data_IF_661820862237
#
_entry.id   IF_661820862237
#
_cell.length_a   1.000
_cell.length_b   1.000
_cell.length_c   1.000
_cell.angle_alpha   90.00
_cell.angle_beta   90.00
_cell.angle_gamma   90.00
#
_symmetry.space_group_name_H-M   'P 1'
#
loop_
_entity.id
_entity.type
_entity.pdbx_description
1 polymer ?
#
# COMPACT_ATOMS: atom_id res chain seq x y z
N UNK A 1 -20.66 43.89 -35.97
CA UNK A 1 -20.48 43.60 -36.09
C UNK A 1 -20.66 43.11 -36.42
N UNK A 2 -20.50 42.87 -35.89
CA UNK A 2 -19.81 42.32 -36.16
C UNK A 2 -19.45 41.89 -35.77
N UNK A 3 -19.51 41.64 -35.46
CA UNK A 3 -18.93 41.56 -35.18
C UNK A 3 -19.10 40.63 -34.98
N UNK A 4 -19.08 40.38 -34.62
CA UNK A 4 -18.63 39.83 -33.76
C UNK A 4 -18.35 39.72 -33.58
N UNK A 5 -18.62 38.81 -33.59
CA UNK A 5 -18.43 38.21 -33.95
C UNK A 5 -17.52 37.66 -33.13
N UNK A 6 -17.74 38.32 -33.39
CA UNK A 6 -17.46 37.30 -33.40
C UNK A 6 -17.27 37.30 -32.63
N UNK A 7 -17.34 37.00 -32.06
CA UNK A 7 -16.64 36.40 -31.93
C UNK A 7 -16.60 35.83 -31.33
N UNK A 8 -16.83 36.16 -31.16
CA UNK A 8 -16.58 34.80 -31.69
C UNK A 8 -16.66 34.55 -31.14
N UNK A 9 -16.67 34.56 -30.81
CA UNK A 9 -16.56 33.93 -31.34
C UNK A 9 -16.12 33.27 -30.60
N UNK A 10 -15.72 33.56 -30.30
CA UNK A 10 -15.76 33.20 -30.16
C UNK A 10 -14.91 32.28 -29.91
N UNK A 11 -15.56 32.10 -29.68
CA UNK A 11 -15.11 31.43 -29.53
C UNK A 11 -15.04 30.49 -29.39
N UNK A 12 -14.62 30.79 -29.64
CA UNK A 12 -14.08 29.76 -29.31
C UNK A 12 -14.07 29.43 -28.88
N UNK A 13 -13.63 28.81 -28.86
CA UNK A 13 -13.26 28.85 -28.24
C UNK A 13 -13.38 28.50 -27.22
N UNK A 14 -13.13 29.77 -27.99
CA UNK A 14 -13.53 29.27 -26.95
C UNK A 14 -13.91 27.68 -26.41
N UNK A 15 -13.63 26.98 -27.12
CA UNK A 15 -14.17 26.05 -27.11
C UNK A 15 -12.85 24.89 -26.78
N UNK A 16 -11.28 25.42 -27.26
CA UNK A 16 -10.65 24.69 -26.78
C UNK A 16 -9.99 25.03 -25.83
N UNK A 17 -10.50 26.23 -25.04
CA UNK A 17 -10.27 26.31 -23.80
C UNK A 17 -10.95 25.83 -22.83
N UNK A 18 -12.22 25.63 -23.33
CA UNK A 18 -13.12 25.14 -22.31
C UNK A 18 -13.08 23.41 -22.13
N UNK A 19 -12.35 22.38 -23.57
CA UNK A 19 -12.05 21.39 -23.85
C UNK A 19 -11.14 21.44 -22.56
N UNK A 20 -10.28 21.93 -22.57
CA UNK A 20 -8.61 22.23 -21.12
C UNK A 20 -9.15 22.17 -20.18
N UNK A 21 -10.28 22.68 -20.12
CA UNK A 21 -10.89 22.83 -18.66
C UNK A 21 -11.67 21.52 -17.99
N UNK A 22 -12.14 21.55 -19.12
CA UNK A 22 -13.04 19.66 -18.69
C UNK A 22 -12.03 19.00 -18.60
N UNK A 23 -11.04 18.78 -19.18
CA UNK A 23 -10.05 17.68 -19.25
C UNK A 23 -9.44 17.58 -17.55
N UNK A 24 -9.12 18.99 -17.53
CA UNK A 24 -8.45 19.31 -15.85
C UNK A 24 -9.42 18.71 -14.99
N UNK A 25 -10.77 19.06 -15.29
CA UNK A 25 -11.87 18.58 -14.08
C UNK A 25 -11.95 17.14 -13.82
N UNK A 26 -11.59 16.77 -14.97
CA UNK A 26 -11.95 15.38 -15.27
C UNK A 26 -10.66 14.71 -14.43
N UNK A 27 -9.84 15.08 -14.68
CA UNK A 27 -8.56 14.23 -13.97
C UNK A 27 -8.21 15.22 -12.71
N UNK A 28 -8.78 16.45 -12.35
CA UNK A 28 -8.72 16.80 -10.86
C UNK A 28 -9.31 15.55 -10.11
N UNK A 29 -8.60 15.15 -9.12
CA UNK A 29 -9.08 14.22 -8.02
C UNK A 29 -9.97 15.17 -7.24
N UNK A 30 -11.38 15.16 -7.92
CA UNK A 30 -12.49 15.60 -6.79
C UNK A 30 -12.57 14.20 -5.75
N UNK A 31 -12.36 13.14 -6.06
CA UNK A 31 -12.03 12.22 -5.14
C UNK A 31 -10.70 12.27 -4.66
N UNK A 32 -10.56 11.59 -3.71
CA UNK A 32 -9.53 11.00 -2.97
C UNK A 32 -9.02 9.32 -3.72
N UNK A 33 -7.70 10.23 -3.78
CA UNK A 33 -6.77 9.05 -4.38
C UNK A 33 -5.77 8.66 -3.63
N UNK A 34 -5.74 7.29 -3.47
CA UNK A 34 -4.46 7.01 -2.66
C UNK A 34 -3.49 6.59 -3.39
N UNK A 35 -2.07 6.89 -3.67
CA UNK A 35 -1.34 6.91 -4.37
C UNK A 35 -0.63 5.94 -3.52
N UNK A 36 -0.79 4.65 -4.55
CA UNK A 36 0.74 3.71 -4.46
C UNK A 36 1.72 3.63 -4.14
N UNK A 37 2.41 3.13 -3.33
CA UNK A 37 3.83 3.90 -3.67
C UNK A 37 4.89 2.51 -2.64
N UNK A 38 5.94 2.36 -3.58
CA UNK A 38 6.13 0.61 -3.36
C UNK A 38 7.60 0.80 -4.42
N UNK A 39 8.22 -0.44 -4.10
CA UNK A 39 9.82 -0.76 -5.17
C UNK A 39 9.56 -2.41 -5.03
N UNK A 40 10.18 -2.51 -6.34
CA UNK A 40 10.71 -4.19 -6.56
C UNK A 40 11.91 -4.54 -6.07
N UNK A 41 12.07 -5.67 -5.86
CA UNK A 41 12.72 -6.22 -5.16
C UNK A 41 13.04 -7.96 -5.32
N UNK A 42 14.18 -8.11 -5.00
CA UNK A 42 13.94 -10.00 -5.05
C UNK A 42 13.34 -10.89 -3.82
N UNK A 43 12.60 -11.72 -4.02
CA UNK A 43 11.97 -12.21 -2.44
C UNK A 43 13.04 -13.58 -2.50
N UNK A 44 13.70 -13.91 -1.32
CA UNK A 44 14.42 -14.46 -1.06
C UNK A 44 13.59 -15.70 -0.52
N UNK A 45 12.30 -16.38 -0.18
CA UNK A 45 11.49 -16.93 -0.37
C UNK A 45 9.93 -16.92 -1.07
N UNK A 46 9.20 -17.99 -1.00
CA UNK A 46 7.93 -17.24 -2.08
C UNK A 46 7.17 -16.88 -0.87
N UNK A 47 6.69 -16.20 -1.82
CA UNK A 47 5.77 -15.26 -0.69
C UNK A 47 4.45 -14.80 -1.92
N UNK A 48 3.00 -14.53 -0.52
CA UNK A 48 2.23 -14.81 -1.37
C UNK A 48 1.38 -13.19 -1.67
N UNK A 49 0.62 -12.87 -2.58
CA UNK A 49 -0.42 -11.53 -2.65
C UNK A 49 -1.11 -10.98 -1.08
N UNK A 50 -0.36 -10.17 -0.41
CA UNK A 50 -0.73 -9.42 0.76
C UNK A 50 -0.04 -9.63 1.77
N UNK A 51 0.79 -10.66 1.90
CA UNK A 51 2.37 -11.22 2.75
C UNK A 51 2.84 -10.02 3.07
N UNK A 52 2.90 -10.01 4.41
CA UNK A 52 3.74 -8.46 5.28
C UNK A 52 4.82 -9.29 4.86
N UNK A 53 5.86 -8.21 4.41
CA UNK A 53 7.46 -7.97 4.02
C UNK A 53 8.07 -7.56 5.16
N UNK A 54 9.30 -8.09 5.18
CA UNK A 54 10.26 -7.60 5.53
C UNK A 54 11.63 -7.74 4.99
N UNK A 55 12.61 -6.25 5.29
CA UNK A 55 14.20 -6.40 4.02
C UNK A 55 14.64 -6.90 4.76
N UNK A 56 15.85 -7.84 4.73
CA UNK A 56 16.41 -8.28 4.76
C UNK A 56 18.25 -7.64 4.55
N UNK A 57 18.67 -7.57 5.53
CA UNK A 57 19.56 -6.31 6.16
C UNK A 57 20.60 -6.78 5.15
N UNK A 58 21.36 -7.61 4.77
CA UNK A 58 22.78 -8.56 3.92
C UNK A 58 22.57 -8.08 2.57
N UNK A 59 21.54 -7.90 2.20
CA UNK A 59 21.26 -7.81 0.87
C UNK A 59 20.29 -6.73 0.09
N UNK A 60 18.96 -6.64 1.14
CA UNK A 60 17.88 -5.94 0.90
C UNK A 60 16.87 -6.59 0.34
N UNK A 61 16.93 -8.06 0.20
CA UNK A 61 15.86 -9.08 -0.38
C UNK A 61 14.93 -9.21 0.52
N UNK A 62 13.63 -9.60 0.06
CA UNK A 62 12.37 -9.65 1.30
C UNK A 62 12.15 -10.86 1.61
N UNK A 63 11.65 -11.47 2.23
CA UNK A 63 11.02 -12.08 2.69
C UNK A 63 9.57 -11.89 4.06
N UNK A 64 9.09 -13.12 4.47
CA UNK A 64 7.92 -13.03 5.31
C UNK A 64 7.93 -12.00 6.91
N UNK A 65 7.84 -10.86 7.25
CA UNK A 65 7.62 -10.70 8.30
C UNK A 65 6.94 -11.33 9.28
N UNK A 66 7.78 -11.57 10.79
CA UNK A 66 6.53 -11.73 11.55
C UNK A 66 7.17 -11.22 13.61
N UNK A 67 6.15 -11.43 13.79
CA UNK A 67 6.50 -10.76 15.44
C UNK A 67 6.93 -10.99 16.34
N UNK A 68 7.59 -12.36 16.25
CA UNK A 68 8.12 -13.22 17.36
C UNK A 68 9.51 -13.84 17.15
N UNK A 69 10.54 -12.85 16.59
CA UNK A 69 11.59 -13.53 15.94
C UNK A 69 11.70 -12.48 16.57
N UNK A 70 13.48 -11.60 15.39
CA UNK A 70 14.16 -10.93 15.62
C UNK A 70 13.27 -9.29 15.24
N UNK A 71 14.19 -8.71 15.93
CA UNK A 71 13.32 -7.05 15.57
C UNK A 71 13.63 -6.65 14.05
N UNK A 72 14.78 -7.28 13.34
CA UNK A 72 14.27 -7.41 11.52
C UNK A 72 13.42 -7.73 10.93
N UNK A 73 13.22 -8.71 11.49
CA UNK A 73 12.01 -9.66 10.95
C UNK A 73 10.61 -9.06 11.15
N UNK A 74 10.46 -8.11 12.67
CA UNK A 74 9.33 -7.42 12.77
C UNK A 74 9.08 -5.73 11.85
N UNK A 75 10.15 -5.35 11.37
CA UNK A 75 10.49 -4.61 10.67
C UNK A 75 9.79 -4.28 9.76
N UNK A 76 8.83 -4.43 9.37
CA UNK A 76 7.61 -4.29 8.32
C UNK A 76 8.37 -3.39 6.79
N UNK A 77 8.51 -3.93 5.96
CA UNK A 77 8.99 -2.92 4.65
C UNK A 77 7.72 -2.61 4.11
N UNK A 78 6.92 -3.78 3.88
CA UNK A 78 5.54 -3.13 3.19
C UNK A 78 4.94 -4.88 3.03
N UNK A 79 4.08 -4.67 1.93
CA UNK A 79 3.12 -5.71 1.22
C UNK A 79 3.59 -6.04 0.38
N UNK A 80 3.31 -7.51 -0.12
CA UNK A 80 3.25 -8.12 -1.06
C UNK A 80 2.11 -7.81 -2.53
N UNK A 81 2.72 -6.78 -3.47
CA UNK A 81 1.48 -6.64 -4.46
C UNK A 81 1.06 -7.98 -4.92
N UNK A 82 1.74 -8.86 -5.51
CA UNK A 82 1.54 -10.50 -6.09
C UNK A 82 2.16 -11.39 -5.38
N UNK A 83 2.03 -12.66 -5.92
CA UNK A 83 2.41 -14.15 -5.20
C UNK A 83 3.88 -13.75 -6.36
N UNK A 84 4.79 -14.99 -6.05
CA UNK A 84 5.95 -14.63 -6.44
C UNK A 84 6.85 -15.83 -5.39
N UNK A 85 7.58 -16.87 -6.59
CA UNK A 85 8.40 -17.59 -6.14
C UNK A 85 9.39 -17.15 -5.58
N UNK A 86 10.20 -18.15 -4.52
CA UNK A 86 11.46 -17.28 -3.94
C UNK A 86 12.58 -16.95 -5.24
N UNK A 87 13.52 -16.34 -5.15
CA UNK A 87 14.44 -15.70 -6.28
C UNK A 87 13.96 -14.58 -7.35
N UNK A 88 12.38 -14.39 -7.44
CA UNK A 88 11.89 -13.52 -8.05
C UNK A 88 11.65 -12.64 -8.01
N UNK A 89 11.37 -11.01 -8.64
CA UNK A 89 10.74 -9.80 -8.25
C UNK A 89 9.68 -9.50 -8.02
N UNK A 90 9.33 -9.20 -6.74
CA UNK A 90 8.31 -8.75 -6.28
C UNK A 90 8.04 -7.23 -5.96
N UNK A 91 7.00 -7.02 -6.26
CA UNK A 91 6.95 -5.56 -6.02
C UNK A 91 6.22 -5.36 -4.42
N UNK A 92 6.89 -4.12 -3.75
CA UNK A 92 6.88 -4.48 -2.27
C UNK A 92 5.95 -2.86 -2.16
N UNK A 93 4.69 -2.74 -1.69
CA UNK A 93 3.80 -1.42 -1.89
C UNK A 93 4.42 -0.80 -0.08
N UNK A 94 4.96 -0.16 0.14
CA UNK A 94 5.05 0.36 1.26
C UNK A 94 4.42 1.86 1.65
N UNK A 95 3.16 2.07 0.94
CA UNK A 95 2.40 2.94 1.27
C UNK A 95 1.08 2.94 0.17
N UNK A 96 -0.29 3.03 0.99
CA UNK A 96 -1.52 2.59 -0.52
C UNK A 96 -2.44 1.35 -0.07
N UNK A 97 -2.91 1.40 -1.24
CA UNK A 97 -3.74 -0.30 -0.95
C UNK A 97 -3.84 -1.26 -1.60
N UNK A 98 -3.56 -2.37 -0.59
CA UNK A 98 -3.39 -3.45 -1.65
C UNK A 98 -4.70 -4.17 -1.55
N UNK A 99 -4.99 -5.33 -2.85
CA UNK A 99 -5.85 -6.03 -2.66
C UNK A 99 -5.44 -7.30 -1.80
N UNK A 100 -6.53 -7.73 -1.04
CA UNK A 100 -6.49 -8.76 -0.21
C UNK A 100 -7.98 -9.46 0.07
N UNK A 101 -8.22 -9.95 0.80
CA UNK A 101 -9.69 -10.61 0.92
C UNK A 101 -9.82 -11.15 2.88
N UNK A 102 -10.77 -11.16 3.61
CA UNK A 102 -10.91 -11.55 4.61
C UNK A 102 -10.98 -10.34 5.65
N UNK A 103 -11.46 -8.95 5.34
CA UNK A 103 -10.61 -8.01 6.65
C UNK A 103 -11.72 -7.60 6.75
N UNK A 104 -12.08 -7.02 7.89
CA UNK A 104 -13.27 -6.26 8.95
C UNK A 104 -13.02 -4.99 8.51
N UNK A 105 -13.30 -4.50 7.57
CA UNK A 105 -13.45 -2.87 6.75
C UNK A 105 -13.45 -1.86 8.14
N UNK A 106 -12.63 -1.18 8.37
CA UNK A 106 -12.20 0.42 8.95
C UNK A 106 -11.44 -0.42 10.46
N UNK A 107 -11.06 -1.78 10.55
CA UNK A 107 -10.40 -2.45 11.28
C UNK A 107 -8.54 -1.85 11.05
N UNK A 108 -8.02 -1.95 12.37
CA UNK A 108 -6.81 -1.75 12.27
C UNK A 108 -6.33 -3.68 12.91
N UNK A 109 -5.02 -3.51 11.89
CA UNK A 109 -4.36 -4.93 11.64
C UNK A 109 -3.14 -5.00 11.88
N UNK A 110 -2.24 -6.12 12.59
CA UNK A 110 -1.02 -6.12 13.32
C UNK A 110 -0.33 -7.20 13.01
N UNK A 111 1.25 -6.69 12.92
CA UNK A 111 1.85 -8.13 12.38
C UNK A 111 1.74 -9.49 13.37
N UNK A 112 1.78 -10.90 12.50
CA UNK A 112 1.44 -12.06 13.13
C UNK A 112 2.42 -12.63 14.11
N UNK A 113 2.26 -12.93 15.69
CA UNK A 113 3.63 -13.35 15.98
C UNK A 113 3.08 -15.22 15.93
N UNK A 114 2.17 -15.65 15.39
CA UNK A 114 2.28 -16.87 14.65
C UNK A 114 2.44 -17.39 13.32
N UNK A 115 2.61 -16.48 12.30
CA UNK A 115 2.59 -16.86 11.17
C UNK A 115 3.17 -15.94 10.26
N UNK A 116 3.93 -16.43 9.89
CA UNK A 116 4.89 -15.48 8.92
C UNK A 116 4.38 -14.69 7.47
N UNK A 117 4.50 -13.43 7.48
CA UNK A 117 3.57 -12.48 6.36
C UNK A 117 2.15 -12.81 7.25
N UNK A 118 1.74 -12.87 7.69
CA UNK A 118 -0.15 -12.59 8.20
C UNK A 118 -0.13 -11.32 8.77
N UNK A 119 -1.28 -10.81 8.80
CA UNK A 119 -1.97 -9.96 9.61
C UNK A 119 -2.78 -9.79 10.66
N UNK A 120 -3.16 -9.63 11.47
CA UNK A 120 -4.31 -9.95 12.84
C UNK A 120 -4.78 -8.87 13.15
N UNK A 121 -6.30 -9.29 13.92
CA UNK A 121 -6.56 -7.76 14.31
C UNK A 121 -6.47 -7.63 16.04
N UNK A 122 -5.98 -9.01 16.74
CA UNK A 122 -5.41 -8.43 18.21
C UNK A 122 -3.71 -8.40 17.98
N UNK A 123 -3.54 -7.71 18.23
CA UNK A 123 -1.61 -7.36 18.27
C UNK A 123 -1.34 -8.39 19.30
N UNK A 124 -0.03 -9.20 19.03
CA UNK A 124 0.61 -9.85 20.14
C UNK A 124 0.92 -8.77 21.45
N UNK A 125 0.97 -9.92 22.10
CA UNK A 125 0.99 -9.60 23.75
C UNK A 125 1.49 -10.21 24.61
N UNK A 126 2.63 -11.13 23.78
CA UNK A 126 3.61 -11.60 24.83
C UNK A 126 4.95 -11.13 24.92
N UNK A 127 5.38 -10.88 26.19
CA UNK A 127 6.45 -10.59 26.66
C UNK A 127 7.85 -11.26 25.64
N UNK A 128 8.42 -10.47 24.49
CA UNK A 128 9.39 -11.18 23.86
C UNK A 128 9.09 -10.56 22.85
N UNK A 129 8.00 -10.60 22.43
CA UNK A 129 7.36 -10.11 20.91
C UNK A 129 7.20 -8.67 20.72
N UNK A 130 7.23 -8.85 19.52
CA UNK A 130 7.04 -7.05 18.71
C UNK A 130 5.40 -6.98 18.53
N UNK A 131 4.84 -5.58 18.91
CA UNK A 131 3.42 -5.31 18.28
C UNK A 131 4.19 -3.97 16.89
N UNK A 132 4.01 -4.61 15.99
CA UNK A 132 3.87 -3.63 14.46
C UNK A 132 2.58 -3.76 13.75
N UNK A 133 2.04 -2.71 14.08
CA UNK A 133 1.24 -2.14 13.28
C UNK A 133 1.25 -2.21 11.83
N UNK A 134 0.37 -2.39 10.89
CA UNK A 134 0.80 -2.97 9.56
C UNK A 134 -0.52 -2.08 8.96
N UNK A 135 -0.98 -1.72 8.98
CA UNK A 135 -2.51 -1.06 8.34
C UNK A 135 -3.50 -1.16 8.73
N UNK A 136 -4.45 -0.81 8.14
CA UNK A 136 -6.08 -1.03 8.32
C UNK A 136 -6.92 -1.45 6.94
N UNK A 137 -8.15 -1.25 7.30
CA UNK A 137 -8.91 -2.09 6.00
C UNK A 137 -9.38 -1.05 5.64
N UNK A 138 -9.42 -0.83 4.46
CA UNK A 138 -10.11 0.43 3.98
C UNK A 138 -11.95 -0.52 3.73
N UNK A 139 -11.84 -1.88 2.94
CA UNK A 139 -12.83 -2.63 3.28
C UNK A 139 -12.47 -3.93 3.29
N UNK A 140 -13.31 -4.80 3.11
CA UNK A 140 -13.40 -6.63 3.30
C UNK A 140 -12.20 -6.72 2.29
N UNK A 141 -12.05 -6.33 1.08
CA UNK A 141 -10.97 -6.67 0.26
C UNK A 141 -9.63 -5.59 -0.29
N UNK A 142 -10.25 -4.67 0.56
CA UNK A 142 -8.42 -3.83 0.17
C UNK A 142 -8.22 -3.31 1.45
N UNK A 143 -6.44 -3.67 1.90
CA UNK A 143 -6.24 -3.19 3.10
C UNK A 143 -5.21 -1.96 2.49
N UNK A 144 -5.22 -0.98 3.54
CA UNK A 144 -4.23 0.46 3.54
C UNK A 144 -3.00 -0.07 4.37
N UNK A 145 -2.11 0.25 3.75
CA UNK A 145 -0.85 -0.38 3.87
C UNK A 145 0.08 1.13 4.86
N UNK A 146 0.09 0.84 5.77
CA UNK A 146 0.99 2.16 6.49
C UNK A 146 1.44 1.86 7.82
N UNK A 147 2.87 1.44 7.77
CA UNK A 147 2.98 0.64 8.97
C UNK A 147 4.14 1.40 9.94
N UNK A 148 3.82 0.65 10.97
CA UNK A 148 4.97 1.71 11.99
C UNK A 148 5.96 0.62 12.38
N UNK A 149 6.61 1.55 13.36
CA UNK A 149 8.06 0.76 13.74
C UNK A 149 7.61 -0.43 15.16
N UNK A 150 8.31 -1.28 14.52
CA UNK A 150 8.29 -2.38 15.83
C UNK A 150 8.57 -1.85 17.25
N UNK A 151 7.04 -2.62 18.49
CA UNK A 151 7.76 -2.01 19.79
C UNK A 151 7.92 -3.27 20.36
N UNK A 152 8.75 -4.04 20.85
CA UNK A 152 8.78 -4.74 21.49
C UNK A 152 8.15 -5.04 22.95
N UNK A 153 7.48 -5.83 23.31
CA UNK A 153 7.02 -6.09 24.72
C UNK A 153 7.91 -6.63 25.51
N UNK A 154 7.76 -6.07 26.76
CA UNK A 154 8.86 -6.59 28.37
C UNK A 154 7.81 -7.35 28.71
#
# INVERSE_FOLDING_TARGET
MASVEALAPYQPNAQGLTEALIDLKSTMPSQTVFKVTGYETTCFENVTQGDVLYSRASDGQVGKAIANDTFDKACVAGVAETTKPAGQSVKVITAGIVATSGLNAGDQYFLSAASAGAIVETPPSTAGQYVTRVGEAGSTGQFIVNADRPILLS
#
